data_IF_106749052425
#
_entry.id   IF_106749052425
#
_cell.length_a   1.000
_cell.length_b   1.000
_cell.length_c   1.000
_cell.angle_alpha   90.00
_cell.angle_beta   90.00
_cell.angle_gamma   90.00
#
_symmetry.space_group_name_H-M   'P 1'
#
loop_
_entity.id
_entity.type
_entity.pdbx_description
1 polymer ?
#
# COMPACT_ATOMS: atom_id res chain seq x y z
N UNK A 1 14.45 17.32 9.76
CA UNK A 1 15.28 17.09 8.21
C UNK A 1 14.44 16.17 7.39
N UNK A 2 14.66 16.85 5.90
CA UNK A 2 13.41 16.53 5.04
C UNK A 2 14.36 15.35 4.53
N UNK A 3 14.47 14.45 4.97
CA UNK A 3 15.45 13.23 4.05
C UNK A 3 14.60 12.57 2.85
N UNK A 4 13.32 12.76 2.40
CA UNK A 4 12.45 12.46 1.63
C UNK A 4 12.92 13.13 0.53
N UNK A 5 13.69 14.52 0.27
CA UNK A 5 13.60 14.61 -0.81
C UNK A 5 14.93 13.77 -1.56
N UNK A 6 15.93 13.79 -0.71
CA UNK A 6 17.11 12.61 -1.24
C UNK A 6 16.53 11.49 -1.74
N UNK A 7 16.07 10.65 -0.79
CA UNK A 7 15.64 8.84 -1.20
C UNK A 7 14.26 9.32 -2.31
N UNK A 8 13.44 10.33 -2.64
CA UNK A 8 12.34 10.45 -2.92
C UNK A 8 10.96 9.61 -3.04
N UNK A 9 11.33 9.29 -0.95
CA UNK A 9 10.41 8.29 -0.42
C UNK A 9 9.82 8.86 0.80
N UNK A 10 8.28 9.08 0.63
CA UNK A 10 7.75 9.16 1.75
C UNK A 10 7.71 8.25 2.70
N UNK A 11 7.51 8.83 4.22
CA UNK A 11 7.15 7.90 5.42
C UNK A 11 5.89 7.96 5.69
N UNK A 12 5.30 7.50 5.81
CA UNK A 12 3.61 7.82 6.66
C UNK A 12 4.32 7.44 8.46
N UNK A 13 3.91 8.76 9.06
CA UNK A 13 3.63 8.31 10.75
C UNK A 13 2.46 7.17 11.04
N UNK A 14 2.39 6.74 12.04
CA UNK A 14 1.36 6.28 13.09
C UNK A 14 0.76 6.38 12.60
N UNK A 15 -0.57 8.17 12.30
CA UNK A 15 -1.44 8.35 11.99
C UNK A 15 -1.91 7.76 10.56
N UNK A 16 -3.12 7.39 10.03
CA UNK A 16 -3.60 7.21 9.16
C UNK A 16 -5.12 6.89 9.17
N UNK A 17 -6.02 7.88 7.78
CA UNK A 17 -6.72 8.18 7.44
C UNK A 17 -7.38 7.82 5.98
N UNK A 18 -8.66 7.16 5.90
CA UNK A 18 -9.04 6.59 4.68
C UNK A 18 -9.84 7.29 4.22
N UNK A 19 -10.36 7.46 2.95
CA UNK A 19 -11.12 7.98 1.67
C UNK A 19 -11.97 7.38 1.45
N UNK A 20 -13.08 8.23 0.51
CA UNK A 20 -13.92 7.24 -0.37
C UNK A 20 -13.65 6.51 -1.43
N UNK A 21 -12.48 7.47 -1.90
CA UNK A 21 -11.51 6.91 -3.30
C UNK A 21 -11.04 5.84 -2.91
N UNK A 22 -11.25 5.00 -1.55
CA UNK A 22 -10.18 4.56 -1.40
C UNK A 22 -8.71 4.24 -1.21
N UNK A 23 -8.66 5.57 -1.30
CA UNK A 23 -7.10 6.11 -0.69
C UNK A 23 -7.00 6.34 0.99
N UNK A 24 -5.66 6.17 1.51
CA UNK A 24 -4.81 6.33 2.86
C UNK A 24 -4.28 7.27 2.56
N UNK A 25 -4.40 8.04 3.49
CA UNK A 25 -3.55 9.46 4.05
C UNK A 25 -2.97 9.75 5.50
N UNK A 26 -1.88 9.65 5.32
CA UNK A 26 -0.55 10.13 6.59
C UNK A 26 -0.23 11.58 6.30
N UNK A 27 0.58 11.62 7.42
CA UNK A 27 1.63 12.99 7.02
C UNK A 27 3.05 12.35 7.30
N UNK A 28 3.83 12.65 6.11
CA UNK A 28 5.57 12.30 5.82
C UNK A 28 5.98 12.90 7.60
N UNK A 29 6.61 11.85 7.79
CA UNK A 29 7.23 11.88 9.28
C UNK A 29 8.50 13.10 9.04
N UNK A 30 8.77 13.02 7.80
CA UNK A 30 10.27 13.82 7.31
C UNK A 30 10.30 14.90 7.05
N UNK A 31 9.06 15.48 5.91
CA UNK A 31 8.92 16.78 5.63
C UNK A 31 7.49 17.55 5.88
N UNK A 32 6.66 16.22 7.12
CA UNK A 32 5.65 17.28 7.28
C UNK A 32 4.34 17.14 6.63
N UNK A 33 4.39 17.12 5.16
CA UNK A 33 3.69 17.45 4.05
C UNK A 33 2.44 16.13 4.06
N UNK A 34 1.27 16.47 3.74
CA UNK A 34 0.09 15.17 3.63
C UNK A 34 0.97 14.24 2.42
N UNK A 35 0.28 13.01 2.82
CA UNK A 35 0.22 11.76 1.72
C UNK A 35 -0.64 11.06 1.56
N UNK A 36 -0.57 10.54 0.63
CA UNK A 36 -1.56 9.56 -0.36
C UNK A 36 -0.75 7.58 -0.50
N UNK A 37 -1.59 7.08 -0.43
CA UNK A 37 -1.22 5.43 -1.37
C UNK A 37 -2.56 4.71 -0.84
N UNK A 38 -2.57 4.28 -2.34
CA UNK A 38 -4.16 3.28 -2.80
C UNK A 38 -3.70 2.29 -2.77
N UNK A 39 -2.07 1.61 -2.54
CA UNK A 39 -1.56 0.24 -2.71
C UNK A 39 -0.29 -0.19 -1.90
N UNK A 40 -0.87 0.67 -0.42
CA UNK A 40 0.02 0.54 1.43
C UNK A 40 1.54 0.75 0.66
N UNK A 41 2.10 0.32 -0.53
CA UNK A 41 3.62 -0.31 -0.57
C UNK A 41 4.42 1.31 -0.76
N UNK A 42 3.55 2.61 -1.51
CA UNK A 42 4.31 3.89 -2.47
C UNK A 42 3.39 4.96 -1.66
N UNK A 43 4.10 5.85 -1.17
CA UNK A 43 3.36 6.53 -0.61
C UNK A 43 3.81 8.24 -1.31
N UNK A 44 2.89 9.33 -2.04
CA UNK A 44 3.16 10.34 -2.76
C UNK A 44 2.37 11.46 -2.30
N UNK A 45 2.72 12.47 -2.62
CA UNK A 45 2.42 14.02 -1.87
C UNK A 45 1.03 13.93 -2.07
N UNK A 46 0.00 13.78 -1.60
CA UNK A 46 -1.74 14.37 -1.63
C UNK A 46 -1.82 15.22 -2.63
N UNK A 47 -1.59 16.60 -2.82
CA UNK A 47 -1.66 17.79 -3.88
C UNK A 47 -1.01 17.37 -4.71
N UNK A 48 -0.15 16.38 -4.94
CA UNK A 48 0.48 16.43 -6.15
C UNK A 48 -0.19 15.24 -6.90
N UNK A 49 0.78 15.37 -8.58
CA UNK A 49 0.00 14.18 -9.27
C UNK A 49 0.70 12.44 -9.37
N UNK A 50 0.10 11.67 -8.77
CA UNK A 50 0.37 10.60 -8.50
C UNK A 50 0.57 9.85 -9.92
N UNK A 51 1.90 9.65 -10.81
CA UNK A 51 1.75 9.36 -12.40
C UNK A 51 1.45 7.33 -12.00
N UNK A 52 2.04 7.11 -11.41
CA UNK A 52 1.69 5.75 -10.79
C UNK A 52 0.31 5.46 -10.55
N UNK A 53 -0.33 5.97 -9.68
CA UNK A 53 -1.46 6.08 -9.92
C UNK A 53 -2.97 6.15 -10.87
N UNK A 54 -2.29 7.77 -11.77
CA UNK A 54 -2.90 7.65 -12.64
C UNK A 54 -2.88 6.60 -13.72
N UNK A 55 -1.51 5.98 -14.21
CA UNK A 55 -1.45 4.85 -14.76
C UNK A 55 -2.80 3.94 -14.24
N UNK A 56 -2.14 3.18 -13.32
CA UNK A 56 -3.08 2.76 -12.82
C UNK A 56 -4.70 2.95 -12.96
N UNK A 57 -5.10 4.22 -12.96
CA UNK A 57 -6.79 4.25 -13.23
C UNK A 57 -6.95 4.19 -14.97
N UNK A 58 -5.62 4.52 -15.62
CA UNK A 58 -5.63 4.44 -17.28
C UNK A 58 -5.57 3.41 -18.11
N UNK A 59 -4.68 2.34 -17.14
CA UNK A 59 -4.30 1.33 -17.72
C UNK A 59 -5.01 0.18 -16.81
N UNK A 60 -5.48 -0.88 -17.50
CA UNK A 60 -6.13 -1.75 -16.72
C UNK A 60 -5.72 -3.20 -15.76
N UNK A 61 -5.60 -4.29 -16.25
CA UNK A 61 -4.54 -5.00 -15.31
C UNK A 61 -3.01 -4.84 -15.14
N UNK A 62 -2.44 -5.00 -14.14
CA UNK A 62 -1.11 -4.79 -14.38
C UNK A 62 -0.60 -6.14 -13.06
N UNK A 63 0.48 -6.38 -13.04
CA UNK A 63 1.01 -7.34 -12.18
C UNK A 63 2.57 -6.29 -11.77
N UNK A 64 2.41 -6.49 -10.36
CA UNK A 64 3.25 -6.00 -9.79
C UNK A 64 4.60 -6.72 -8.98
N UNK A 65 5.46 -6.54 -9.33
CA UNK A 65 7.03 -7.10 -8.44
C UNK A 65 7.67 -6.54 -7.50
N UNK A 66 6.92 -6.54 -6.52
CA UNK A 66 7.43 -6.09 -5.17
C UNK A 66 8.55 -6.66 -4.27
N UNK A 67 9.41 -6.55 -3.78
CA UNK A 67 10.71 -6.34 -2.43
C UNK A 67 9.18 -6.21 -1.13
N UNK A 68 9.31 -7.56 -0.55
CA UNK A 68 8.23 -7.32 0.73
C UNK A 68 8.89 -6.96 1.90
N UNK A 69 10.55 -7.29 1.64
CA UNK A 69 11.25 -6.85 2.60
C UNK A 69 11.43 -5.71 3.20
N UNK A 70 11.51 -4.48 1.81
CA UNK A 70 11.35 -3.31 2.20
C UNK A 70 10.21 -2.65 1.52
N UNK A 71 8.98 -3.26 1.40
CA UNK A 71 7.81 -2.71 0.91
C UNK A 71 8.26 -2.30 -0.45
N UNK A 72 8.68 -2.76 -1.29
CA UNK A 72 9.46 -1.35 -2.29
C UNK A 72 9.01 -2.18 -3.95
N UNK A 73 8.31 -1.38 -4.41
CA UNK A 73 7.83 -1.65 -5.49
C UNK A 73 9.18 -1.94 -7.18
N UNK A 74 9.95 -3.06 -6.95
CA UNK A 74 10.58 -3.02 -8.12
C UNK A 74 10.01 -2.66 -9.27
N UNK A 75 9.18 -3.29 -10.05
CA UNK A 75 8.69 -2.89 -11.43
C UNK A 75 7.48 -3.25 -11.67
N UNK A 76 6.62 -2.73 -12.59
CA UNK A 76 4.82 -2.85 -12.84
C UNK A 76 4.95 -3.37 -14.58
N UNK A 77 4.44 -4.02 -14.37
CA UNK A 77 4.10 -4.40 -16.25
C UNK A 77 1.84 -4.20 -16.39
N UNK A 78 1.59 -3.89 -17.51
CA UNK A 78 0.46 -3.84 -17.87
C UNK A 78 0.08 -4.99 -18.80
N UNK A 79 -0.77 -5.92 -18.32
CA UNK A 79 -1.25 -6.77 -19.26
C UNK A 79 -2.17 -6.93 -19.86
N UNK A 80 -2.67 -5.67 -20.40
CA UNK A 80 -3.77 -5.18 -21.27
C UNK A 80 -3.82 -5.84 -22.25
N UNK A 81 -2.13 -6.01 -23.04
CA UNK A 81 -2.35 -7.00 -24.12
C UNK A 81 -2.05 -8.01 -24.18
N UNK A 82 -2.96 -8.81 -23.29
CA UNK A 82 -2.28 -10.86 -23.06
C UNK A 82 -4.22 -10.87 -23.22
N UNK A 83 -4.43 -12.10 -24.03
CA UNK A 83 -5.88 -12.33 -24.65
C UNK A 83 -6.94 -12.76 -23.83
N UNK A 84 -5.88 -13.71 -22.40
CA UNK A 84 -7.09 -14.43 -21.47
C UNK A 84 -6.27 -14.77 -20.42
N UNK A 85 -6.73 -15.35 -19.46
CA UNK A 85 -6.21 -15.86 -18.02
C UNK A 85 -4.56 -16.68 -18.12
N UNK A 86 -5.16 -17.31 -19.25
CA UNK A 86 -3.86 -18.91 -19.21
C UNK A 86 -2.62 -17.72 -19.24
N UNK A 87 -2.25 -16.87 -20.77
CA UNK A 87 -1.39 -15.83 -21.29
C UNK A 87 -1.25 -15.48 -19.94
N UNK A 88 -2.08 -14.24 -19.14
CA UNK A 88 -0.98 -13.58 -17.78
C UNK A 88 -0.64 -14.86 -16.57
N UNK A 89 -1.23 -16.21 -16.96
CA UNK A 89 -0.67 -17.45 -15.80
C UNK A 89 1.01 -17.27 -16.36
N UNK A 90 0.83 -17.83 -17.27
CA UNK A 90 2.10 -17.71 -18.14
C UNK A 90 3.18 -16.78 -18.05
N UNK A 91 2.56 -15.63 -17.94
CA UNK A 91 3.47 -14.12 -17.75
C UNK A 91 3.64 -14.37 -16.32
N UNK A 92 3.08 -14.66 -15.78
CA UNK A 92 3.50 -15.15 -13.86
C UNK A 92 4.34 -15.82 -13.92
N UNK A 93 4.22 -16.60 -14.26
CA UNK A 93 5.31 -18.23 -14.57
C UNK A 93 6.60 -17.23 -14.72
N UNK A 94 6.85 -17.23 -15.90
CA UNK A 94 7.93 -16.06 -16.62
C UNK A 94 8.19 -15.30 -15.81
N UNK A 95 7.86 -14.13 -15.11
CA UNK A 95 8.23 -13.28 -14.47
C UNK A 95 8.87 -13.29 -12.99
N UNK A 96 7.88 -14.64 -12.81
CA UNK A 96 8.36 -15.75 -11.29
C UNK A 96 9.71 -16.30 -11.77
N UNK A 97 10.15 -16.45 -12.41
CA UNK A 97 11.19 -17.83 -12.97
C UNK A 97 12.56 -16.24 -13.42
N UNK A 98 12.29 -15.03 -14.09
CA UNK A 98 13.13 -13.56 -14.53
C UNK A 98 13.78 -13.26 -13.42
N UNK A 99 12.83 -13.27 -12.32
CA UNK A 99 13.43 -12.56 -11.21
C UNK A 99 13.88 -13.45 -9.88
N UNK A 100 13.76 -14.72 -10.54
CA UNK A 100 14.46 -16.07 -9.23
C UNK A 100 13.44 -15.67 -7.98
N UNK A 101 12.37 -15.53 -7.81
CA UNK A 101 11.03 -15.46 -6.75
C UNK A 101 10.98 -16.93 -6.04
N UNK A 102 11.06 -17.74 -7.32
CA UNK A 102 11.00 -18.74 -5.95
C UNK A 102 12.45 -19.35 -5.48
N UNK A 103 13.58 -18.54 -5.36
CA UNK A 103 14.71 -18.77 -5.20
C UNK A 103 14.99 -18.79 -3.31
N UNK A 104 15.38 -19.63 -2.34
CA UNK A 104 15.78 -19.20 -1.47
C UNK A 104 16.86 -18.16 -0.83
N UNK A 105 15.70 -17.16 -0.09
CA UNK A 105 16.44 -15.92 0.22
C UNK A 105 15.51 -14.73 -0.70
N UNK A 106 14.83 -15.13 -1.17
CA UNK A 106 13.91 -14.18 -2.41
C UNK A 106 12.73 -13.61 -1.61
N UNK A 107 12.90 -12.16 -1.56
CA UNK A 107 12.34 -11.86 -0.59
C UNK A 107 10.86 -11.17 -1.88
N UNK A 108 11.38 -10.95 -3.42
CA UNK A 108 10.23 -10.81 -3.86
C UNK A 108 8.62 -11.16 -4.46
N UNK A 109 8.02 -10.42 -4.65
CA UNK A 109 6.69 -11.35 -4.67
C UNK A 109 6.04 -10.78 -5.78
N UNK A 110 4.69 -11.28 -6.37
CA UNK A 110 4.36 -10.72 -7.77
C UNK A 110 2.89 -10.79 -7.33
N UNK A 111 2.30 -9.42 -7.23
CA UNK A 111 0.94 -9.10 -6.90
C UNK A 111 0.08 -9.07 -8.31
N UNK A 112 -0.82 -9.33 -8.55
CA UNK A 112 -1.70 -9.08 -9.31
C UNK A 112 -2.78 -8.11 -9.33
N UNK A 113 -3.33 -7.37 -9.99
CA UNK A 113 -4.32 -6.07 -9.80
C UNK A 113 -6.23 -6.25 -9.79
N UNK A 114 -5.58 -7.65 -10.16
CA UNK A 114 -6.89 -8.36 -10.74
C UNK A 114 -7.44 -9.42 -9.31
N UNK A 115 -6.25 -9.83 -8.62
CA UNK A 115 -6.03 -10.43 -7.27
C UNK A 115 -6.82 -9.80 -5.76
N UNK A 116 -7.96 -9.32 -6.35
CA UNK A 116 -9.09 -8.66 -5.22
C UNK A 116 -8.85 -9.69 -3.60
N UNK A 117 -7.75 -9.47 -3.18
CA UNK A 117 -7.57 -9.86 -1.70
C UNK A 117 -8.76 -9.84 -0.71
N UNK A 118 -9.42 -10.96 -0.44
CA UNK A 118 -10.82 -10.99 0.37
C UNK A 118 -10.21 -9.83 1.44
N UNK A 119 -10.93 -8.89 1.48
CA UNK A 119 -11.06 -7.65 3.21
C UNK A 119 -10.40 -8.62 4.04
N UNK A 120 -10.17 -8.99 4.90
CA UNK A 120 -9.41 -9.52 5.94
C UNK A 120 -10.42 -8.03 6.73
N UNK A 121 -11.64 -9.35 7.53
CA UNK A 121 -12.48 -8.75 8.01
C UNK A 121 -11.75 -8.10 9.44
N UNK A 122 -12.29 -6.92 9.39
CA UNK A 122 -11.21 -5.41 10.30
C UNK A 122 -12.08 -6.26 11.98
N UNK A 123 -11.39 -6.85 12.83
CA UNK A 123 -10.72 -6.97 14.09
C UNK A 123 -11.82 -5.71 14.59
N UNK A 124 -13.34 -5.76 15.19
CA UNK A 124 -14.01 -4.39 15.72
C UNK A 124 -12.63 -4.22 16.99
N UNK A 125 -12.52 -2.87 16.68
CA UNK A 125 -11.43 -2.19 17.42
C UNK A 125 -12.26 -2.46 19.54
N UNK A 126 -11.48 -2.76 20.44
CA UNK A 126 -11.57 -3.44 21.61
C UNK A 126 -13.15 -1.86 22.33
N UNK A 127 -14.08 -2.31 22.52
CA UNK A 127 -14.47 -1.68 22.79
C UNK A 127 -14.08 -0.72 24.23
N UNK A 128 -14.25 0.27 23.96
CA UNK A 128 -13.77 1.62 25.37
C UNK A 128 -14.30 1.03 26.60
N UNK A 129 -13.72 0.27 27.15
CA UNK A 129 -14.05 0.28 28.37
C UNK A 129 -15.08 1.34 29.04
N UNK A 130 -16.16 1.14 29.94
CA UNK A 130 -17.08 2.42 30.01
C UNK A 130 -16.10 2.93 31.36
N UNK A 131 -15.99 4.42 30.81
CA UNK A 131 -15.34 5.20 32.05
C UNK A 131 -16.18 5.28 33.35
N UNK A 132 -15.15 4.57 34.55
CA UNK A 132 -15.97 4.91 35.41
C UNK A 132 -16.43 6.22 35.88
N UNK A 133 -16.95 5.86 36.53
CA UNK A 133 -18.42 7.24 37.39
C UNK A 133 -17.18 8.11 38.46
N UNK A 134 -17.63 9.52 38.06
CA UNK A 134 -16.15 10.30 39.31
C UNK A 134 -17.06 9.92 40.69
N UNK A 135 -16.22 9.71 41.28
CA UNK A 135 -16.69 9.45 42.78
C UNK A 135 -16.93 10.94 43.18
N UNK A 136 -18.26 11.08 43.98
CA UNK A 136 -18.49 12.12 44.76
C UNK A 136 -17.21 12.59 45.51
N UNK A 137 -16.99 13.81 45.93
CA UNK A 137 -15.82 14.72 46.24
C UNK A 137 -16.35 14.31 47.92
N UNK A 138 -15.55 13.69 48.95
CA UNK A 138 -16.15 13.89 50.74
C UNK A 138 -15.65 15.16 50.89
N UNK A 139 -16.65 16.04 51.00
CA UNK A 139 -16.49 17.47 51.81
C UNK A 139 -16.31 17.20 54.12
N UNK A 140 -15.58 17.59 53.70
CA UNK A 140 -14.94 18.20 55.34
C UNK A 140 -14.46 16.95 56.24
#
# INVERSE_FOLDING_TARGET
>A
MSQCWFTRAHQPTAWRAHEDDGGIYSICRHCGRRIVTWGRHRWSIADGLDMSHLAETVTGRFLTVLDSADEFVVRRFTVDHLPDEEAIEAFKAELRERYGMDEPGSDLTLLDSADKKAERPRKAPPMAAPRAAPGTPRTA
#
